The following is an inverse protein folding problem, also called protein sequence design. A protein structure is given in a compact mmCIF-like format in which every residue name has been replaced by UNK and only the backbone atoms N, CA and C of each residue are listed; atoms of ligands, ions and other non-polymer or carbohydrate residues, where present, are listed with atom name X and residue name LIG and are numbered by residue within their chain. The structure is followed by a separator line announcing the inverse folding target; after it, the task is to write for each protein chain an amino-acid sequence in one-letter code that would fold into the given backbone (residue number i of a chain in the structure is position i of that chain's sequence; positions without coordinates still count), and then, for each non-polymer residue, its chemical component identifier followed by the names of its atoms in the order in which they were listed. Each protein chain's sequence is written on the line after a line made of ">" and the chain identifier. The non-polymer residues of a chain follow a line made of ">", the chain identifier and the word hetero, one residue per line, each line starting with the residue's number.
data_IF_297142680043
#
_entry.id   IF_297142680043
#
_cell.length_a   1.000
_cell.length_b   1.000
_cell.length_c   1.000
_cell.angle_alpha   90.00
_cell.angle_beta   90.00
_cell.angle_gamma   90.00
#
_symmetry.space_group_name_H-M   'P 1'
#
loop_
_entity.id
_entity.type
_entity.pdbx_description
1 polymer ?
#
# COMPACT_ATOMS: atom_id res chain seq x y z
N UNK A 1 -5.32 13.15 -1.85
CA UNK A 1 -6.29 11.19 -1.80
C UNK A 1 -4.65 10.64 -1.15
N UNK A 2 -5.66 9.60 0.06
CA UNK A 2 -4.80 8.75 0.92
C UNK A 2 -5.04 7.09 0.19
N UNK A 3 -4.40 6.45 -0.44
CA UNK A 3 -4.75 4.64 -0.31
C UNK A 3 -3.94 4.15 0.85
N UNK A 4 -4.91 3.26 1.19
CA UNK A 4 -3.64 1.92 2.17
C UNK A 4 -3.53 0.72 0.88
N UNK A 5 -2.27 0.56 0.93
CA UNK A 5 -2.00 -0.48 0.40
C UNK A 5 -1.12 -1.93 0.97
N UNK A 6 -2.18 -2.57 1.12
CA UNK A 6 -2.21 -4.02 2.05
C UNK A 6 -1.20 -4.80 0.83
N UNK A 7 -0.31 -5.67 0.92
CA UNK A 7 0.57 -6.62 0.47
C UNK A 7 0.77 -8.12 1.35
N UNK A 8 0.86 -8.86 1.06
CA UNK A 8 0.86 -10.46 1.34
C UNK A 8 2.08 -11.40 0.28
N UNK A 9 3.19 -11.84 0.63
CA UNK A 9 3.62 -12.80 -0.02
C UNK A 9 3.03 -13.43 -1.04
N UNK A 10 2.61 -14.56 -2.32
CA UNK A 10 2.59 -15.78 -2.50
C UNK A 10 3.38 -16.21 -1.95
N UNK A 11 2.54 -18.05 -1.91
CA UNK A 11 2.89 -18.68 -1.25
C UNK A 11 4.23 -19.35 -1.97
N UNK A 12 5.19 -19.52 -1.75
CA UNK A 12 6.73 -19.65 -2.15
C UNK A 12 7.80 -18.36 -2.62
N UNK A 13 7.14 -17.43 -2.69
CA UNK A 13 7.71 -16.26 -3.15
C UNK A 13 8.55 -15.01 -2.18
N UNK A 14 8.44 -15.71 -0.87
CA UNK A 14 8.51 -14.95 0.22
C UNK A 14 10.23 -14.39 0.15
N UNK A 15 11.26 -15.82 0.15
CA UNK A 15 12.86 -15.74 -0.51
C UNK A 15 12.94 -14.35 -1.17
N UNK A 16 12.26 -14.93 -2.74
CA UNK A 16 12.95 -14.05 -3.84
C UNK A 16 12.35 -12.82 -3.92
N UNK A 17 11.75 -12.29 -3.02
CA UNK A 17 10.61 -10.77 -2.34
C UNK A 17 11.60 -10.05 -1.72
N UNK A 18 11.83 -11.13 -0.48
CA UNK A 18 12.79 -10.28 0.43
C UNK A 18 14.04 -10.08 0.37
N UNK A 19 14.66 -10.59 -0.75
CA UNK A 19 16.08 -10.43 -1.37
C UNK A 19 16.08 -9.66 -2.41
N UNK A 20 14.77 -9.37 -3.05
CA UNK A 20 14.36 -8.21 -4.06
C UNK A 20 14.88 -6.64 -3.26
N UNK A 21 13.89 -7.01 -2.14
CA UNK A 21 13.48 -5.79 -1.08
C UNK A 21 14.80 -5.35 -0.54
N UNK A 22 15.85 -6.38 -0.14
CA UNK A 22 16.93 -6.01 0.50
C UNK A 22 18.27 -5.11 -0.02
N UNK A 23 18.10 -6.19 -1.68
CA UNK A 23 19.00 -5.55 -2.59
C UNK A 23 18.71 -3.98 -3.40
N UNK A 24 17.22 -3.45 -3.08
CA UNK A 24 16.93 -2.31 -3.78
C UNK A 24 16.16 -1.07 -2.97
N UNK A 25 15.73 -1.95 -1.43
CA UNK A 25 15.46 -0.59 -0.75
C UNK A 25 13.97 -0.77 -1.31
N UNK A 26 13.20 -1.33 -2.08
CA UNK A 26 11.87 -1.11 -2.96
C UNK A 26 11.25 0.15 -3.38
N UNK A 27 12.27 1.56 -3.69
CA UNK A 27 12.11 2.68 -4.46
C UNK A 27 10.05 2.98 -4.30
N UNK A 28 9.66 4.24 -4.13
CA UNK A 28 7.89 3.97 -4.36
C UNK A 28 8.39 5.83 -5.55
N UNK A 29 7.11 5.19 -6.43
CA UNK A 29 6.96 5.94 -7.27
C UNK A 29 7.19 7.66 -6.70
N UNK A 30 7.40 8.88 -7.27
CA UNK A 30 7.22 10.25 -6.88
C UNK A 30 5.81 10.19 -6.61
N UNK A 31 5.32 10.48 -5.21
CA UNK A 31 3.67 11.05 -4.65
C UNK A 31 4.33 12.37 -3.15
N UNK A 32 2.92 12.49 -2.91
CA UNK A 32 3.05 13.59 -1.81
C UNK A 32 3.82 13.04 -0.58
N UNK A 33 3.29 11.92 -0.28
CA UNK A 33 3.88 10.99 1.01
C UNK A 33 4.06 9.59 0.71
N UNK A 34 4.44 8.41 1.25
CA UNK A 34 4.41 7.27 1.59
C UNK A 34 4.98 6.66 2.94
N UNK A 35 4.77 5.93 2.84
CA UNK A 35 4.87 5.68 4.22
C UNK A 35 4.88 3.61 4.43
N UNK A 36 5.81 2.52 4.53
CA UNK A 36 5.72 1.26 4.66
C UNK A 36 5.97 0.58 6.42
N UNK A 37 5.29 -0.02 6.13
CA UNK A 37 4.49 -1.22 7.54
C UNK A 37 4.62 -2.78 7.24
N UNK A 38 5.25 -3.18 8.55
CA UNK A 38 5.88 -4.79 7.85
C UNK A 38 5.10 -5.81 9.05
N UNK A 39 4.61 -6.77 9.32
CA UNK A 39 3.83 -7.36 9.96
C UNK A 39 5.17 -8.51 10.47
N UNK A 40 5.57 -8.56 11.37
CA UNK A 40 6.55 -9.37 12.06
C UNK A 40 6.65 -11.03 11.09
N UNK A 41 7.59 -11.58 10.77
CA UNK A 41 8.39 -12.44 9.49
C UNK A 41 8.18 -11.75 8.29
N UNK A 42 7.73 -10.77 7.87
CA UNK A 42 7.65 -9.74 6.87
C UNK A 42 6.66 -10.47 5.61
N UNK A 43 5.53 -11.12 6.24
CA UNK A 43 4.85 -11.88 5.32
C UNK A 43 3.71 -11.53 4.44
N UNK A 44 3.55 -10.25 4.92
CA UNK A 44 2.52 -8.98 5.17
C UNK A 44 2.69 -7.80 5.63
N UNK A 45 2.18 -6.71 4.98
CA UNK A 45 2.26 -5.14 5.47
C UNK A 45 1.55 -4.65 4.77
N UNK A 46 1.81 -3.11 5.18
CA UNK A 46 1.26 -1.60 4.76
C UNK A 46 1.98 -0.81 4.02
N UNK A 47 1.48 -0.26 3.18
CA UNK A 47 2.26 1.14 2.68
C UNK A 47 0.62 1.93 2.44
N UNK A 48 0.75 3.29 3.36
CA UNK A 48 0.17 4.49 3.25
C UNK A 48 0.58 4.98 2.19
N UNK A 49 0.38 5.99 1.34
CA UNK A 49 0.56 6.48 0.00
C UNK A 49 -0.41 7.87 0.20
N UNK A 50 -0.06 8.83 0.32
CA UNK A 50 -0.83 10.52 -0.44
C UNK A 50 -0.29 10.67 -1.73
N UNK A 51 -1.70 10.67 -2.32
CA UNK A 51 -1.09 11.64 -3.63
C UNK A 51 -2.49 11.97 -4.36
N UNK A 52 -2.42 12.70 -5.35
CA UNK A 52 -3.73 13.11 -6.18
C UNK A 52 -3.61 12.16 -7.21
N UNK A 53 -2.51 11.13 -7.78
CA UNK A 53 -2.71 9.94 -8.87
C UNK A 53 -2.54 8.85 -8.37
N UNK A 54 -3.91 8.09 -8.65
CA UNK A 54 -3.77 6.63 -8.46
C UNK A 54 -2.58 5.88 -9.29
N UNK A 55 -2.01 6.21 -10.42
CA UNK A 55 -1.52 5.70 -11.25
C UNK A 55 0.36 4.73 -10.07
N UNK A 56 0.34 5.96 -9.12
CA UNK A 56 1.48 5.74 -8.33
C UNK A 56 1.28 4.26 -8.00
N UNK A 57 0.42 4.28 -6.98
CA UNK A 57 -0.44 2.95 -6.54
C UNK A 57 0.08 1.63 -7.96
N UNK A 58 -0.41 2.18 -8.47
CA UNK A 58 -0.63 1.32 -9.99
C UNK A 58 0.78 0.82 -10.05
N UNK A 59 1.91 1.73 -10.53
CA UNK A 59 3.14 1.36 -10.88
C UNK A 59 3.79 0.05 -9.66
N UNK A 60 3.36 0.89 -8.28
CA UNK A 60 4.62 0.09 -7.29
C UNK A 60 3.81 -1.09 -7.29
N UNK A 61 2.59 -1.25 -7.05
CA UNK A 61 1.48 -3.21 -7.10
C UNK A 61 2.38 -3.74 -8.27
N UNK A 62 2.16 -3.31 -9.56
CA UNK A 62 2.75 -3.98 -10.86
C UNK A 62 3.90 -4.32 -10.93
N UNK A 63 5.21 -3.75 -10.38
CA UNK A 63 6.28 -3.72 -10.12
C UNK A 63 6.88 -4.81 -9.17
N UNK A 64 5.86 -5.62 -8.61
CA UNK A 64 5.72 -6.40 -7.26
C UNK A 64 4.95 -7.53 -7.59
N UNK A 65 4.38 -7.36 -8.28
CA UNK A 65 2.86 -8.34 -8.79
C UNK A 65 3.04 -9.48 -8.84
N UNK A 66 4.54 -10.34 -9.42
CA UNK A 66 5.20 -11.49 -9.35
C UNK A 66 5.11 -11.89 -8.24
N UNK A 67 5.32 -11.39 -7.21
CA UNK A 67 5.85 -11.90 -5.65
C UNK A 67 4.39 -11.87 -4.68
N UNK A 68 3.75 -10.44 -4.84
CA UNK A 68 2.81 -10.00 -4.28
C UNK A 68 1.62 -9.94 -4.58
N UNK A 69 0.58 -10.02 -3.70
CA UNK A 69 -0.60 -10.36 -4.01
C UNK A 69 -1.24 -8.67 -2.92
N UNK A 70 -2.35 -8.38 -3.94
CA UNK A 70 -2.35 -6.61 -2.89
C UNK A 70 -4.06 -6.58 -3.15
N UNK A 71 -4.46 -5.92 -2.03
CA UNK A 71 -4.99 -4.72 -2.20
C UNK A 71 -5.15 -3.36 -2.00
N UNK A 72 -5.86 -2.51 -2.62
CA UNK A 72 -5.19 -1.10 -2.71
C UNK A 72 -7.22 -0.09 -2.25
N UNK A 73 -7.02 0.64 -1.41
CA UNK A 73 -8.06 0.76 -0.94
C UNK A 73 -8.07 2.51 -0.41
N UNK A 74 -8.92 2.98 -1.21
CA UNK A 74 -9.02 4.77 -0.90
C UNK A 74 -9.67 4.77 0.59
N UNK A 75 -8.61 5.27 1.26
CA UNK A 75 -9.25 5.71 2.82
C UNK A 75 -9.21 7.48 3.01
N UNK A 76 -9.90 7.43 3.98
CA UNK A 76 -10.02 8.98 4.74
C UNK A 76 -9.94 8.44 5.94
N UNK A 77 -9.27 9.92 6.55
CA UNK A 77 -9.47 10.32 8.48
C UNK A 77 -10.50 10.59 8.78
N UNK A 78 -10.95 10.06 9.65
CA UNK A 78 -11.94 10.84 11.06
C UNK A 78 -12.59 12.14 10.13
N UNK A 79 -11.93 13.05 10.09
CA UNK A 79 -12.41 14.10 9.89
C UNK A 79 -13.02 14.39 8.38
N UNK A 80 -12.61 13.54 7.66
CA UNK A 80 -13.19 13.59 6.09
C UNK A 80 -14.40 12.55 6.10
N UNK A 81 -14.24 11.28 7.39
CA UNK A 81 -15.29 10.52 7.09
C UNK A 81 -16.78 10.87 7.89
N UNK A 82 -16.26 11.51 8.76
CA UNK A 82 -17.55 11.76 9.86
C UNK A 82 -18.76 12.92 9.19
N UNK A 83 -18.53 14.06 8.59
CA UNK A 83 -19.27 14.66 7.70
C UNK A 83 -20.05 14.26 6.85
N UNK A 84 -19.27 13.00 6.59
CA UNK A 84 -20.37 12.48 5.35
C UNK A 84 -21.06 10.98 5.94
N UNK A 85 -20.74 10.64 6.79
CA UNK A 85 -21.39 9.46 7.79
C UNK A 85 -22.39 10.27 8.18
N UNK A 86 -22.43 11.76 9.03
CA UNK A 86 -23.76 12.38 9.61
C UNK A 86 -24.51 13.01 8.95
N UNK A 87 -24.20 12.59 7.36
CA UNK A 87 -25.13 13.36 6.14
C UNK A 87 -26.66 11.96 6.38
N UNK A 88 -26.33 11.06 6.24
CA UNK A 88 -26.98 10.10 5.87
C UNK A 88 -27.77 8.92 6.82
N UNK A 89 -27.23 9.39 8.19
CA UNK A 89 -27.61 8.95 9.98
C UNK A 89 -28.08 10.16 10.86
N UNK A 90 -27.36 11.31 10.70
CA UNK A 90 -28.26 12.16 11.29
C UNK A 90 -29.35 13.15 10.62
#
# INVERSE_FOLDING_TARGET
>A
MTFLMHWQFKTGYHEQAARKFLSTGAPFPACTSWKRFHAPGSVEGWILVETDDAGVCYEHAAEWAECLDWTVSPVFTDEQAGPLMSKVYN
#
